data_IF_917725748269
#
_entry.id   IF_917725748269
#
_cell.length_a   1.000
_cell.length_b   1.000
_cell.length_c   1.000
_cell.angle_alpha   90.00
_cell.angle_beta   90.00
_cell.angle_gamma   90.00
#
_symmetry.space_group_name_H-M   'P 1'
#
loop_
_entity.id
_entity.type
_entity.pdbx_description
1 polymer ?
#
# COMPACT_ATOMS: atom_id res chain seq x y z
N UNK A 1 19.78 16.74 71.83
CA UNK A 1 19.21 17.08 73.40
C UNK A 1 19.62 15.33 73.80
N UNK A 2 20.40 15.87 75.07
CA UNK A 2 20.64 14.68 75.79
C UNK A 2 19.74 14.45 77.28
N UNK A 3 19.01 13.75 76.99
CA UNK A 3 18.23 13.63 78.23
C UNK A 3 17.66 11.94 78.07
N UNK A 4 18.50 10.96 78.66
CA UNK A 4 18.45 9.22 78.73
C UNK A 4 19.71 8.49 79.62
N UNK A 5 20.74 9.21 79.81
CA UNK A 5 21.83 8.75 80.74
C UNK A 5 21.38 8.45 82.59
N UNK A 6 20.39 9.20 83.07
CA UNK A 6 20.21 9.71 84.23
C UNK A 6 19.26 8.51 84.78
N UNK A 7 18.10 8.25 84.00
CA UNK A 7 17.49 7.08 84.73
C UNK A 7 17.89 5.81 84.74
N UNK A 8 18.64 5.52 83.58
CA UNK A 8 19.05 3.91 83.79
C UNK A 8 20.05 3.47 84.62
N UNK A 9 20.61 4.52 85.09
CA UNK A 9 21.74 4.71 86.97
C UNK A 9 21.14 4.42 88.04
N UNK A 10 19.67 4.60 87.79
CA UNK A 10 18.99 4.70 88.95
C UNK A 10 17.94 3.63 89.39
N UNK A 11 17.72 2.78 87.90
CA UNK A 11 17.29 1.20 87.95
C UNK A 11 18.64 0.65 88.36
N UNK A 12 19.65 0.55 87.84
CA UNK A 12 20.57 -0.08 87.79
C UNK A 12 20.78 -0.36 89.50
N UNK A 13 20.51 0.90 90.43
CA UNK A 13 21.43 0.90 91.74
C UNK A 13 19.67 0.71 92.27
N UNK A 14 18.71 0.67 91.88
CA UNK A 14 17.56 -0.14 92.45
C UNK A 14 17.59 -1.64 92.72
N UNK A 15 18.16 -2.28 92.24
CA UNK A 15 18.20 -3.56 92.35
C UNK A 15 18.49 -4.51 93.60
N UNK A 16 17.50 -4.91 94.01
CA UNK A 16 17.36 -5.65 95.54
C UNK A 16 18.32 -6.57 95.69
N UNK A 17 19.18 -7.31 94.48
CA UNK A 17 20.18 -8.70 94.30
C UNK A 17 20.76 -8.50 93.37
N UNK A 18 22.22 -9.44 93.48
CA UNK A 18 22.46 -9.54 92.29
C UNK A 18 22.23 -10.70 90.97
N UNK A 19 20.99 -11.28 91.33
CA UNK A 19 20.25 -11.79 90.10
C UNK A 19 19.45 -10.50 89.48
N UNK A 20 18.58 -9.71 90.32
CA UNK A 20 17.98 -8.86 89.66
C UNK A 20 18.73 -7.90 88.47
N UNK A 21 19.99 -7.56 89.14
CA UNK A 21 20.97 -7.05 88.44
C UNK A 21 21.47 -7.51 87.30
N UNK A 22 21.13 -8.68 87.22
CA UNK A 22 22.05 -9.85 86.19
C UNK A 22 20.80 -9.57 84.72
N UNK A 23 19.38 -9.74 85.63
CA UNK A 23 18.43 -9.38 84.29
C UNK A 23 18.10 -8.28 84.01
N UNK A 24 18.22 -7.26 84.56
CA UNK A 24 18.04 -6.11 84.35
C UNK A 24 18.86 -5.32 83.05
N UNK A 25 20.41 -6.10 83.59
CA UNK A 25 21.49 -6.39 82.60
C UNK A 25 21.04 -6.94 81.37
N UNK A 26 20.59 -7.72 81.49
CA UNK A 26 20.35 -9.07 79.93
C UNK A 26 19.02 -8.37 79.37
N UNK A 27 17.84 -7.84 79.86
CA UNK A 27 16.93 -7.64 79.35
C UNK A 27 17.24 -5.94 78.96
N UNK A 28 17.86 -5.14 79.40
CA UNK A 28 18.57 -3.46 78.52
C UNK A 28 19.53 -4.52 77.47
N UNK A 29 20.31 -5.33 77.50
CA UNK A 29 20.77 -5.88 76.05
C UNK A 29 20.14 -6.18 75.41
N UNK A 30 19.45 -6.77 75.47
CA UNK A 30 18.16 -7.76 74.43
C UNK A 30 17.36 -6.24 74.06
N UNK A 31 17.01 -5.15 74.53
CA UNK A 31 15.91 -4.36 74.48
C UNK A 31 17.15 -3.13 73.30
N UNK A 32 18.34 -3.21 74.01
CA UNK A 32 18.81 -2.14 73.21
C UNK A 32 19.63 -3.16 71.91
N UNK A 33 19.61 -4.28 71.50
CA UNK A 33 19.84 -4.94 70.51
C UNK A 33 18.79 -5.02 69.83
N UNK A 34 17.28 -5.05 70.21
CA UNK A 34 16.08 -5.10 69.18
C UNK A 34 15.93 -4.05 68.95
N UNK A 35 16.07 -2.44 69.27
CA UNK A 35 15.97 -1.19 69.39
C UNK A 35 16.94 -0.92 68.09
N UNK A 36 18.14 -1.48 68.17
CA UNK A 36 19.10 -1.09 67.51
C UNK A 36 18.85 -2.04 66.13
N UNK A 37 18.70 -3.14 65.75
CA UNK A 37 17.83 -3.70 65.15
C UNK A 37 16.90 -2.97 64.14
N UNK A 38 15.83 -2.58 64.57
CA UNK A 38 14.68 -1.97 64.49
C UNK A 38 14.84 -0.55 63.85
N UNK A 39 16.33 0.10 64.45
CA UNK A 39 16.28 1.50 63.35
C UNK A 39 17.01 0.84 62.51
N UNK A 40 17.79 0.04 62.52
CA UNK A 40 19.02 -0.62 61.13
C UNK A 40 18.37 -0.86 59.67
N UNK A 41 16.83 -1.43 60.23
CA UNK A 41 15.54 -1.66 59.30
C UNK A 41 15.23 -0.81 58.91
N UNK A 42 14.75 0.32 59.87
CA UNK A 42 13.93 1.39 59.04
C UNK A 42 15.09 2.47 58.96
N UNK A 43 16.13 2.38 58.72
CA UNK A 43 17.03 2.78 57.91
C UNK A 43 17.03 2.47 56.34
N UNK A 44 17.78 1.02 56.61
CA UNK A 44 17.37 0.47 55.04
C UNK A 44 16.31 0.40 54.07
N UNK A 45 14.66 0.54 55.12
CA UNK A 45 13.64 0.75 54.23
C UNK A 45 13.37 2.27 53.67
N UNK A 46 14.14 3.23 54.67
CA UNK A 46 14.42 4.60 54.06
C UNK A 46 15.46 5.01 52.62
N UNK A 47 16.13 4.07 52.57
CA UNK A 47 17.28 4.29 51.80
C UNK A 47 16.39 3.31 50.32
N UNK A 48 16.33 2.67 50.88
CA UNK A 48 15.20 1.58 49.46
C UNK A 48 13.90 2.65 48.56
N UNK A 49 13.39 3.24 50.13
CA UNK A 49 11.91 3.99 49.12
C UNK A 49 12.98 5.40 48.82
N UNK A 50 14.12 5.94 49.53
CA UNK A 50 14.86 7.02 48.59
C UNK A 50 14.86 6.80 47.49
N UNK A 51 15.71 5.43 46.91
CA UNK A 51 15.98 5.09 45.97
C UNK A 51 14.90 4.56 44.85
N UNK A 52 14.04 3.97 45.08
CA UNK A 52 12.36 3.64 44.49
C UNK A 52 11.79 4.94 43.85
N UNK A 53 11.99 5.71 45.05
CA UNK A 53 11.25 7.32 44.38
C UNK A 53 12.27 7.87 43.29
N UNK A 54 13.52 8.08 43.70
CA UNK A 54 14.31 8.49 42.40
C UNK A 54 14.10 7.55 40.69
N UNK A 55 14.36 6.18 40.99
CA UNK A 55 13.85 5.57 39.81
C UNK A 55 12.22 5.64 39.64
N UNK A 56 11.60 6.19 39.92
CA UNK A 56 9.94 6.40 39.70
C UNK A 56 10.11 7.30 38.96
N UNK A 57 10.96 8.75 39.62
CA UNK A 57 10.75 9.90 38.70
C UNK A 57 11.88 10.32 37.83
N UNK A 58 12.69 9.10 37.29
CA UNK A 58 13.30 8.89 36.24
C UNK A 58 12.77 8.05 35.21
N UNK A 59 11.68 6.75 35.53
CA UNK A 59 11.03 6.43 34.72
C UNK A 59 9.87 7.20 34.37
N UNK A 60 9.25 7.89 35.32
CA UNK A 60 8.35 8.94 34.72
C UNK A 60 8.53 10.22 33.93
N UNK A 61 10.03 10.61 33.30
CA UNK A 61 10.48 11.71 32.84
C UNK A 61 11.06 11.01 31.24
N UNK A 62 11.26 9.63 31.05
CA UNK A 62 11.49 8.89 30.54
C UNK A 62 9.97 8.19 30.03
N UNK A 63 9.29 7.73 30.23
CA UNK A 63 7.69 7.81 30.12
C UNK A 63 7.35 9.03 29.17
N UNK A 64 6.85 10.43 30.02
CA UNK A 64 6.82 11.03 28.96
C UNK A 64 7.51 11.76 28.12
N UNK A 65 8.72 11.41 28.13
CA UNK A 65 9.30 12.17 26.70
C UNK A 65 9.60 10.75 25.34
N UNK A 66 9.18 9.78 25.93
CA UNK A 66 8.42 8.93 25.22
C UNK A 66 7.25 8.65 24.69
N UNK A 67 6.57 9.32 25.37
CA UNK A 67 4.47 9.50 25.14
C UNK A 67 5.10 10.88 23.83
N UNK A 68 5.57 11.97 23.88
CA UNK A 68 5.95 12.70 23.27
C UNK A 68 6.54 12.86 21.96
N UNK A 69 7.23 11.92 22.05
CA UNK A 69 8.24 11.09 20.54
C UNK A 69 7.19 10.89 19.75
N UNK A 70 6.27 9.55 20.67
CA UNK A 70 4.96 8.78 20.04
C UNK A 70 3.67 9.53 19.57
N UNK A 71 3.77 10.81 19.99
CA UNK A 71 2.24 11.50 20.24
C UNK A 71 3.03 12.44 18.19
N UNK A 72 4.30 12.84 18.25
CA UNK A 72 4.94 14.37 17.15
C UNK A 72 5.07 12.88 16.22
N UNK A 73 5.39 11.78 16.55
CA UNK A 73 5.81 10.41 15.16
C UNK A 73 4.33 10.01 14.90
N UNK A 74 3.45 10.14 15.17
CA UNK A 74 1.70 9.64 14.66
C UNK A 74 1.26 11.06 13.65
N UNK A 75 1.64 12.24 14.51
CA UNK A 75 1.13 13.27 13.63
C UNK A 75 1.78 13.83 12.04
N UNK A 76 3.32 13.26 12.29
CA UNK A 76 4.62 13.32 11.20
C UNK A 76 3.48 11.95 10.08
N UNK A 77 3.33 10.75 10.77
CA UNK A 77 2.90 9.82 9.75
C UNK A 77 1.09 9.83 8.88
N UNK A 78 0.76 10.79 9.82
CA UNK A 78 -0.94 11.56 9.53
C UNK A 78 -0.24 12.78 8.42
N UNK A 79 0.47 13.33 8.75
CA UNK A 79 0.44 14.29 7.78
C UNK A 79 0.88 13.72 6.17
N UNK A 80 1.74 12.88 6.62
CA UNK A 80 2.51 12.00 5.12
C UNK A 80 1.44 11.47 4.52
N UNK A 81 0.19 10.69 5.20
CA UNK A 81 -0.58 9.90 4.56
C UNK A 81 -1.36 10.71 4.31
N UNK A 82 -1.96 12.51 4.89
CA UNK A 82 -2.85 13.21 4.63
C UNK A 82 -2.56 13.78 2.47
N UNK A 83 -1.21 13.79 3.11
CA UNK A 83 -0.05 14.59 1.80
C UNK A 83 -0.01 13.48 0.32
N UNK A 84 -0.21 11.90 1.13
CA UNK A 84 -0.19 11.51 -0.46
C UNK A 84 -1.11 11.24 -0.59
N UNK A 85 -2.39 11.16 0.06
CA UNK A 85 -3.76 11.44 -0.40
C UNK A 85 -4.43 12.35 -0.84
N UNK A 86 -3.36 13.39 -0.72
CA UNK A 86 -4.34 14.67 -1.86
C UNK A 86 -3.06 14.44 -2.88
N UNK A 87 -1.96 13.90 -3.18
CA UNK A 87 -1.57 13.70 -4.11
C UNK A 87 -2.16 12.29 -5.39
N UNK A 88 -2.63 11.24 -4.65
CA UNK A 88 -3.38 10.60 -5.74
C UNK A 88 -4.64 11.04 -6.02
N UNK A 89 -5.71 11.85 -5.00
CA UNK A 89 -6.52 12.31 -5.84
C UNK A 89 -6.44 13.72 -6.61
N UNK A 90 -5.17 14.38 -6.51
CA UNK A 90 -4.99 15.43 -7.67
C UNK A 90 -4.58 14.48 -8.84
N UNK A 91 -3.66 13.60 -8.76
CA UNK A 91 -3.51 12.88 -10.19
C UNK A 91 -4.83 12.04 -10.48
N UNK A 92 -5.38 11.68 -9.97
CA UNK A 92 -7.04 11.34 -10.30
C UNK A 92 -7.56 12.08 -11.09
N UNK A 93 -7.61 13.27 -10.46
CA UNK A 93 -8.45 14.04 -10.91
C UNK A 93 -8.21 14.83 -12.61
N UNK A 94 -6.72 14.74 -12.28
CA UNK A 94 -5.75 15.35 -13.82
C UNK A 94 -5.85 14.21 -14.55
N UNK A 95 -6.15 13.04 -14.25
CA UNK A 95 -6.42 12.03 -15.33
C UNK A 95 -7.76 12.05 -15.80
N UNK A 96 -8.91 12.39 -14.86
CA UNK A 96 -10.39 12.44 -15.14
C UNK A 96 -10.38 13.05 -16.33
N UNK A 97 -9.86 14.63 -16.15
CA UNK A 97 -9.95 16.10 -16.75
C UNK A 97 -9.23 15.64 -18.41
N UNK A 98 -8.16 15.20 -18.20
CA UNK A 98 -7.53 14.85 -19.55
C UNK A 98 -8.28 13.52 -20.33
N UNK A 99 -9.08 12.88 -19.66
CA UNK A 99 -10.01 11.65 -20.87
C UNK A 99 -11.23 12.55 -20.71
N UNK A 100 -11.88 13.24 -20.30
CA UNK A 100 -13.32 14.32 -20.77
C UNK A 100 -12.75 15.22 -21.92
N UNK A 101 -11.67 15.56 -21.66
CA UNK A 101 -10.91 16.47 -22.62
C UNK A 101 -10.77 15.82 -24.33
N UNK A 102 -9.89 14.69 -24.16
CA UNK A 102 -10.08 13.91 -25.16
C UNK A 102 -11.13 13.33 -25.60
N UNK A 103 -12.30 13.45 -24.66
CA UNK A 103 -13.63 12.67 -25.45
C UNK A 103 -14.35 13.58 -25.69
N UNK A 104 -14.50 14.90 -25.54
CA UNK A 104 -14.67 16.43 -26.18
C UNK A 104 -14.32 16.37 -27.46
N UNK A 105 -12.96 16.07 -27.39
CA UNK A 105 -12.00 16.48 -28.91
C UNK A 105 -12.50 15.52 -29.79
N UNK A 106 -12.56 14.02 -29.83
CA UNK A 106 -13.09 13.24 -30.56
C UNK A 106 -14.14 13.35 -30.85
N UNK A 107 -15.28 13.89 -30.05
CA UNK A 107 -16.63 14.07 -30.16
C UNK A 107 -16.83 15.09 -31.95
N UNK A 108 -16.29 15.93 -31.67
CA UNK A 108 -15.78 16.66 -32.82
C UNK A 108 -15.58 16.02 -34.24
N UNK A 109 -14.48 15.02 -34.25
CA UNK A 109 -14.56 14.26 -34.98
C UNK A 109 -14.80 12.83 -35.06
N UNK A 110 -16.23 12.29 -34.71
CA UNK A 110 -16.56 11.36 -34.40
C UNK A 110 -17.14 10.87 -35.78
N UNK A 111 -16.48 9.62 -36.47
CA UNK A 111 -17.07 8.79 -37.67
C UNK A 111 -15.95 9.52 -38.83
N UNK A 112 -14.64 10.49 -38.41
CA UNK A 112 -13.65 10.84 -39.26
C UNK A 112 -12.85 10.12 -39.34
N UNK A 113 -11.82 9.54 -40.06
CA UNK A 113 -10.36 8.59 -39.74
C UNK A 113 -9.45 9.70 -39.75
N UNK A 114 -8.74 8.41 -38.78
CA UNK A 114 -7.42 8.84 -38.58
C UNK A 114 -6.14 8.07 -38.57
N UNK A 115 -5.09 8.41 -39.01
CA UNK A 115 -4.19 7.55 -39.25
C UNK A 115 -3.08 6.85 -37.65
N UNK A 116 -3.07 5.57 -37.85
CA UNK A 116 -2.85 4.75 -36.75
C UNK A 116 -0.86 5.12 -36.25
N UNK A 117 -0.50 4.62 -35.95
CA UNK A 117 1.33 4.55 -35.64
C UNK A 117 1.54 3.87 -37.07
N UNK A 118 0.77 2.75 -37.09
CA UNK A 118 1.35 1.10 -38.17
C UNK A 118 0.92 1.81 -39.48
N UNK A 119 0.49 3.24 -39.52
CA UNK A 119 -0.04 3.90 -40.77
C UNK A 119 -1.23 3.19 -41.73
N UNK A 120 -2.12 2.36 -40.59
CA UNK A 120 -3.52 2.57 -41.20
C UNK A 120 -4.53 3.55 -40.65
N UNK A 121 -5.58 3.43 -41.65
CA UNK A 121 -6.68 4.71 -41.11
C UNK A 121 -7.72 3.06 -40.38
N UNK A 122 -8.11 4.20 -39.24
CA UNK A 122 -8.60 3.55 -38.25
C UNK A 122 -10.11 5.31 -38.01
N UNK A 123 -11.35 4.59 -37.61
CA UNK A 123 -12.43 5.07 -37.84
C UNK A 123 -12.54 5.81 -35.88
N UNK A 124 -12.53 7.24 -35.98
CA UNK A 124 -12.81 7.92 -34.54
C UNK A 124 -13.98 7.66 -33.71
N UNK A 125 -13.93 6.59 -32.82
CA UNK A 125 -15.37 6.30 -31.76
C UNK A 125 -15.24 6.88 -30.87
N UNK A 126 -16.24 7.78 -30.58
CA UNK A 126 -16.67 7.84 -29.23
C UNK A 126 -17.37 6.55 -28.06
N UNK A 127 -16.51 6.48 -27.32
CA UNK A 127 -17.04 5.50 -26.20
C UNK A 127 -18.29 6.29 -25.18
N UNK A 128 -19.65 5.11 -24.60
CA UNK A 128 -20.40 5.52 -24.13
C UNK A 128 -19.98 6.45 -22.44
N UNK A 129 -19.40 5.67 -21.96
CA UNK A 129 -18.64 5.51 -20.91
C UNK A 129 -17.14 6.61 -20.87
N UNK A 130 -17.13 8.15 -19.66
CA UNK A 130 -15.68 8.10 -20.06
C UNK A 130 -14.36 7.32 -19.59
N UNK A 131 -14.86 6.33 -18.44
CA UNK A 131 -14.25 5.49 -18.00
C UNK A 131 -14.10 4.31 -18.61
N UNK A 132 -13.29 3.21 -18.56
CA UNK A 132 -12.98 2.12 -19.21
C UNK A 132 -13.32 1.24 -18.05
N UNK A 133 -14.02 1.49 -16.71
CA UNK A 133 -13.74 0.80 -15.76
C UNK A 133 -12.77 0.46 -15.67
N UNK A 134 -12.58 -0.61 -13.75
CA UNK A 134 -11.42 -1.48 -13.47
C UNK A 134 -11.97 -2.67 -13.50
N UNK A 135 -11.49 -3.76 -14.25
CA UNK A 135 -11.58 -5.04 -14.19
C UNK A 135 -10.58 -5.69 -12.79
N UNK A 136 -11.44 -6.17 -12.11
CA UNK A 136 -10.89 -7.21 -10.72
C UNK A 136 -11.02 -8.48 -11.34
N UNK A 137 -9.58 -8.87 -10.90
CA UNK A 137 -9.72 -10.31 -11.71
C UNK A 137 -9.80 -11.78 -10.74
N UNK A 138 -10.32 -11.03 -9.60
CA UNK A 138 -10.36 -12.07 -8.14
C UNK A 138 -9.53 -13.37 -8.08
N UNK A 139 -9.58 -14.05 -7.61
CA UNK A 139 -8.38 -15.15 -7.04
C UNK A 139 -9.10 -16.26 -7.76
N UNK A 140 -9.58 -16.37 -8.67
CA UNK A 140 -9.73 -17.89 -9.67
C UNK A 140 -9.58 -17.56 -11.30
N UNK A 141 -8.32 -18.35 -11.08
CA UNK A 141 -8.00 -18.12 -12.65
C UNK A 141 -8.59 -18.71 -13.89
N UNK A 142 -9.12 -20.09 -13.34
CA UNK A 142 -9.42 -20.73 -14.44
C UNK A 142 -10.87 -19.94 -14.94
N UNK A 143 -11.55 -19.66 -13.57
CA UNK A 143 -13.05 -18.51 -13.95
C UNK A 143 -12.68 -17.34 -14.65
N UNK A 144 -11.84 -16.65 -14.62
CA UNK A 144 -11.37 -15.64 -15.15
C UNK A 144 -11.11 -15.87 -16.41
N UNK A 145 -10.62 -16.54 -16.96
CA UNK A 145 -10.16 -17.02 -18.66
C UNK A 145 -11.06 -17.48 -18.98
N UNK A 146 -12.63 -18.35 -18.53
CA UNK A 146 -13.48 -18.67 -19.28
C UNK A 146 -14.42 -17.81 -19.35
N UNK A 147 -14.34 -16.66 -18.38
CA UNK A 147 -15.35 -15.42 -18.55
C UNK A 147 -14.97 -14.64 -19.85
N UNK A 148 -13.36 -13.99 -19.66
CA UNK A 148 -12.97 -13.59 -20.68
C UNK A 148 -12.41 -14.14 -21.91
N UNK A 149 -12.23 -15.18 -21.92
CA UNK A 149 -11.82 -15.70 -23.09
C UNK A 149 -13.18 -16.23 -24.06
N UNK A 150 -14.37 -16.45 -23.29
CA UNK A 150 -15.55 -16.17 -24.02
C UNK A 150 -15.47 -15.19 -24.91
N UNK A 151 -15.57 -13.91 -23.96
CA UNK A 151 -16.50 -12.49 -24.10
C UNK A 151 -15.54 -12.31 -25.26
N UNK A 152 -14.20 -11.96 -25.25
CA UNK A 152 -13.19 -11.80 -26.19
C UNK A 152 -13.42 -12.58 -27.20
N UNK A 153 -13.33 -14.03 -27.26
CA UNK A 153 -13.63 -15.02 -28.79
C UNK A 153 -14.95 -14.33 -29.23
N UNK A 154 -16.39 -13.92 -28.96
CA UNK A 154 -17.14 -13.14 -29.26
C UNK A 154 -16.70 -12.20 -30.11
N UNK A 155 -16.16 -11.13 -29.55
CA UNK A 155 -15.55 -10.07 -29.79
C UNK A 155 -14.58 -10.20 -31.02
N UNK A 156 -13.84 -11.23 -31.34
CA UNK A 156 -13.08 -11.78 -32.29
C UNK A 156 -13.46 -12.09 -33.18
N UNK A 157 -14.90 -13.02 -33.73
CA UNK A 157 -15.63 -13.56 -34.35
C UNK A 157 -15.13 -13.46 -36.01
N UNK A 158 -15.10 -14.05 -36.45
CA UNK A 158 -14.76 -13.85 -38.49
C UNK A 158 -13.45 -12.80 -38.29
N UNK A 159 -12.74 -12.77 -37.36
CA UNK A 159 -11.72 -11.73 -37.68
C UNK A 159 -9.98 -12.93 -37.79
N UNK A 160 -8.96 -12.26 -38.42
CA UNK A 160 -7.97 -13.64 -38.28
C UNK A 160 -7.16 -13.75 -37.18
N UNK A 161 -7.93 -13.07 -35.81
CA UNK A 161 -7.55 -13.63 -34.46
C UNK A 161 -8.97 -14.05 -33.84
N UNK A 162 -9.82 -14.65 -34.58
CA UNK A 162 -10.74 -15.54 -34.28
C UNK A 162 -10.27 -16.88 -33.19
N UNK A 163 -10.80 -17.27 -32.06
CA UNK A 163 -10.23 -18.19 -31.32
C UNK A 163 -9.57 -17.95 -30.34
N UNK A 164 -9.21 -16.76 -30.29
CA UNK A 164 -7.74 -16.58 -29.58
C UNK A 164 -8.08 -15.80 -28.44
N UNK A 165 -9.67 -16.14 -27.98
CA UNK A 165 -9.98 -14.97 -26.44
C UNK A 165 -9.74 -15.65 -25.21
N UNK A 166 -8.85 -17.36 -25.27
CA UNK A 166 -8.67 -17.85 -23.89
C UNK A 166 -7.49 -17.51 -24.15
N UNK A 167 -6.62 -17.26 -25.18
CA UNK A 167 -4.50 -16.79 -24.91
C UNK A 167 -4.82 -15.48 -24.49
N UNK A 168 -5.67 -14.13 -24.65
CA UNK A 168 -5.56 -13.49 -24.51
C UNK A 168 -6.23 -13.22 -23.09
N UNK A 169 -6.75 -13.90 -22.53
CA UNK A 169 -7.59 -14.20 -21.30
C UNK A 169 -5.89 -14.55 -20.14
N UNK A 170 -5.56 -15.71 -20.33
CA UNK A 170 -4.41 -16.15 -19.85
C UNK A 170 -3.70 -15.50 -19.92
N UNK A 171 -3.10 -14.09 -21.02
CA UNK A 171 -1.70 -13.75 -21.02
C UNK A 171 -2.16 -12.20 -20.26
N UNK A 172 -3.16 -11.87 -20.09
CA UNK A 172 -3.94 -10.77 -18.98
C UNK A 172 -4.13 -11.00 -17.85
N UNK A 173 -4.20 -12.56 -17.33
CA UNK A 173 -3.84 -12.85 -16.29
C UNK A 173 -2.88 -13.16 -15.47
N UNK A 174 -1.84 -13.35 -16.37
CA UNK A 174 -0.19 -13.50 -16.21
C UNK A 174 0.20 -12.03 -15.52
N UNK A 175 0.09 -11.32 -16.21
CA UNK A 175 0.90 -10.04 -16.36
C UNK A 175 -0.02 -8.78 -15.46
N UNK A 176 -1.38 -8.76 -15.09
CA UNK A 176 -2.15 -8.19 -14.72
C UNK A 176 -2.93 -7.02 -15.28
N UNK A 177 -2.77 -7.55 -16.67
CA UNK A 177 -3.71 -6.82 -17.56
C UNK A 177 -5.32 -6.53 -17.78
N UNK A 178 -5.12 -5.26 -18.22
CA UNK A 178 -7.07 -5.43 -18.25
C UNK A 178 -7.47 -6.38 -19.65
N UNK A 179 -7.75 -7.57 -19.81
CA UNK A 179 -7.93 -8.29 -20.48
C UNK A 179 -8.87 -7.59 -22.22
N UNK A 180 -9.11 -6.31 -21.71
CA UNK A 180 -9.91 -6.02 -23.01
C UNK A 180 -9.43 -5.11 -23.47
N UNK A 181 -7.96 -4.90 -22.84
CA UNK A 181 -7.12 -3.85 -23.67
C UNK A 181 -6.62 -4.36 -25.00
N UNK A 182 -5.66 -5.30 -24.99
CA UNK A 182 -5.16 -5.55 -25.88
C UNK A 182 -5.77 -6.12 -27.30
N UNK A 183 -6.78 -6.85 -27.29
CA UNK A 183 -8.00 -6.79 -28.07
C UNK A 183 -8.53 -5.82 -28.69
N UNK A 184 -8.82 -4.45 -27.93
CA UNK A 184 -9.26 -3.43 -28.20
C UNK A 184 -8.14 -2.58 -29.16
N UNK A 185 -6.70 -2.92 -29.24
CA UNK A 185 -5.79 -2.02 -29.50
C UNK A 185 -6.02 -3.22 -30.93
N UNK A 186 -5.64 -3.98 -30.98
CA UNK A 186 -5.66 -4.88 -32.29
C UNK A 186 -6.64 -4.20 -33.05
N UNK A 187 -8.14 -3.67 -32.74
CA UNK A 187 -9.20 -3.12 -33.56
C UNK A 187 -8.76 -2.17 -34.02
N UNK A 188 -8.49 -0.97 -33.42
CA UNK A 188 -7.68 -0.01 -33.81
C UNK A 188 -6.75 0.34 -34.87
N UNK A 189 -5.58 -0.84 -34.36
CA UNK A 189 -4.60 -0.71 -35.36
C UNK A 189 -4.72 -1.52 -36.35
N UNK A 190 -5.08 -2.41 -36.78
CA UNK A 190 -4.92 -3.42 -38.07
C UNK A 190 -6.42 -4.27 -38.20
N UNK A 191 -7.87 -3.96 -37.93
CA UNK A 191 -9.12 -3.97 -37.88
C UNK A 191 -9.10 -5.50 -37.09
N UNK A 192 -8.50 -5.76 -36.12
CA UNK A 192 -8.01 -7.46 -35.52
C UNK A 192 -7.11 -8.58 -36.65
N UNK A 193 -6.67 -8.05 -36.97
CA UNK A 193 -5.03 -8.85 -37.64
C UNK A 193 -5.74 -8.95 -39.16
N UNK A 194 -6.66 -8.14 -39.92
CA UNK A 194 -6.40 -7.97 -41.07
C UNK A 194 -5.92 -6.81 -41.78
N UNK A 195 -5.18 -6.20 -41.24
CA UNK A 195 -3.91 -4.90 -42.00
C UNK A 195 -2.98 -4.90 -41.31
N UNK A 196 -2.36 -6.31 -40.84
CA UNK A 196 -1.31 -6.08 -40.46
C UNK A 196 -0.11 -5.65 -41.24
N UNK A 197 0.90 -4.74 -40.70
CA UNK A 197 2.10 -4.60 -42.02
C UNK A 197 3.15 -5.57 -41.89
N UNK A 198 3.41 -6.41 -40.84
CA UNK A 198 4.18 -7.48 -40.63
C UNK A 198 3.28 -8.92 -40.30
N UNK A 199 3.61 -10.04 -40.59
CA UNK A 199 3.20 -11.09 -39.95
C UNK A 199 2.76 -10.94 -38.49
N UNK A 200 1.45 -11.74 -37.99
CA UNK A 200 0.92 -11.53 -37.16
C UNK A 200 1.38 -10.51 -36.01
N UNK A 201 1.21 -9.20 -36.33
CA UNK A 201 1.44 -7.70 -35.45
C UNK A 201 0.32 -7.31 -36.09
N UNK A 202 -0.90 -7.55 -35.45
CA UNK A 202 -2.61 -6.78 -35.16
C UNK A 202 -2.31 -5.22 -34.67
N UNK A 203 -0.93 -4.95 -33.63
CA UNK A 203 -0.90 -4.01 -32.82
C UNK A 203 -0.41 -2.64 -33.29
N UNK A 204 0.41 -2.78 -34.75
CA UNK A 204 1.55 -1.95 -34.89
C UNK A 204 2.82 -1.60 -34.27
N UNK A 205 3.31 -2.63 -33.40
CA UNK A 205 3.92 -2.82 -32.35
C UNK A 205 5.44 -2.52 -32.65
N UNK A 206 6.29 -1.90 -32.93
CA UNK A 206 7.01 -1.60 -33.24
C UNK A 206 8.03 -1.88 -34.45
N UNK A 207 8.80 -2.80 -34.38
CA UNK A 207 9.40 -3.33 -35.77
C UNK A 207 9.24 -4.98 -35.92
N UNK A 208 8.01 -5.40 -35.09
CA UNK A 208 8.16 -6.72 -34.38
C UNK A 208 7.23 -7.89 -35.29
N UNK A 209 7.54 -9.01 -36.06
CA UNK A 209 6.97 -10.14 -36.52
C UNK A 209 7.08 -11.10 -35.59
N UNK A 210 6.48 -12.27 -36.36
CA UNK A 210 5.89 -13.29 -35.03
C UNK A 210 6.09 -14.44 -36.02
N UNK A 211 5.94 -15.98 -35.34
CA UNK A 211 4.91 -17.32 -36.07
C UNK A 211 4.01 -17.81 -36.26
N UNK A 212 3.08 -16.81 -34.73
CA UNK A 212 2.20 -17.40 -34.69
C UNK A 212 1.30 -16.48 -33.83
N UNK A 213 -0.10 -15.93 -33.58
CA UNK A 213 -0.83 -15.44 -32.94
C UNK A 213 -0.59 -15.32 -31.51
N UNK A 214 -0.71 -16.58 -30.78
CA UNK A 214 -0.53 -16.64 -29.69
C UNK A 214 0.90 -16.22 -29.19
N UNK A 215 2.31 -16.30 -29.76
CA UNK A 215 3.37 -16.11 -29.72
C UNK A 215 3.17 -14.38 -29.52
N UNK A 216 2.50 -13.20 -30.53
CA UNK A 216 2.48 -12.43 -30.67
C UNK A 216 1.63 -11.76 -29.64
N UNK A 217 0.60 -12.45 -28.93
CA UNK A 217 -0.23 -11.99 -28.31
C UNK A 217 0.60 -12.40 -26.26
N UNK A 218 1.14 -13.25 -26.52
CA UNK A 218 1.98 -13.05 -24.95
C UNK A 218 2.89 -11.93 -24.52
N UNK A 219 3.54 -11.66 -26.43
CA UNK A 219 4.64 -10.77 -26.29
C UNK A 219 4.08 -9.54 -25.98
N UNK A 220 3.12 -8.93 -26.72
CA UNK A 220 2.07 -8.29 -26.76
C UNK A 220 1.65 -7.20 -25.40
N UNK A 221 0.80 -8.33 -25.24
CA UNK A 221 0.49 -8.38 -23.12
C UNK A 221 1.18 -8.12 -22.21
N UNK A 222 2.78 -8.67 -22.53
CA UNK A 222 3.38 -8.23 -21.67
C UNK A 222 4.19 -7.05 -21.69
N UNK A 223 4.23 -6.43 -23.12
CA UNK A 223 4.79 -5.37 -23.22
C UNK A 223 3.84 -4.25 -22.49
N UNK A 224 2.55 -4.11 -23.05
CA UNK A 224 1.58 -3.37 -22.08
C UNK A 224 1.80 -3.47 -20.55
N UNK A 225 1.77 -4.10 -20.05
CA UNK A 225 2.34 -4.57 -18.78
C UNK A 225 3.44 -4.16 -18.88
N UNK A 226 4.34 -4.08 -19.06
CA UNK A 226 5.99 -3.96 -18.51
C UNK A 226 5.88 -2.04 -18.86
N UNK A 227 5.43 -1.37 -20.01
CA UNK A 227 5.81 -0.05 -20.49
C UNK A 227 4.68 0.55 -20.19
N UNK A 228 3.35 0.30 -20.12
CA UNK A 228 1.93 1.45 -19.98
C UNK A 228 1.14 0.63 -18.87
N UNK A 229 1.61 -0.09 -17.64
CA UNK A 229 1.16 -0.56 -16.92
C UNK A 229 -0.41 -1.36 -16.84
N UNK A 230 -0.43 -2.47 -18.36
CA UNK A 230 -1.73 -2.86 -18.34
C UNK A 230 -2.61 -2.39 -18.59
N UNK A 231 -3.03 -1.30 -18.53
CA UNK A 231 -4.34 -0.48 -18.42
C UNK A 231 -4.15 0.55 -19.20
N UNK A 232 -5.87 0.95 -19.85
CA UNK A 232 -5.96 2.16 -21.09
C UNK A 232 -5.85 3.18 -19.88
N UNK A 233 -4.67 4.38 -20.49
CA UNK A 233 -4.60 5.52 -19.58
C UNK A 233 -4.34 6.48 -20.55
N UNK A 234 -4.55 7.61 -20.67
CA UNK A 234 -4.54 9.07 -21.86
C UNK A 234 -2.70 8.72 -21.82
N UNK A 235 -2.03 9.46 -20.54
CA UNK A 235 -0.55 9.37 -20.82
C UNK A 235 -0.04 8.46 -21.86
N UNK A 236 -0.61 7.17 -21.46
CA UNK A 236 -0.43 5.68 -22.40
C UNK A 236 -0.60 6.09 -24.05
N UNK A 237 -1.64 6.68 -24.41
CA UNK A 237 -2.26 6.98 -25.42
C UNK A 237 -1.48 8.02 -25.93
N UNK A 238 -0.76 8.83 -25.37
CA UNK A 238 0.26 9.62 -25.66
C UNK A 238 1.68 9.13 -26.19
N UNK A 239 2.13 8.51 -25.44
CA UNK A 239 3.15 7.49 -25.61
C UNK A 239 3.19 6.51 -27.08
N UNK A 240 1.85 5.94 -27.41
CA UNK A 240 1.52 4.93 -28.30
C UNK A 240 1.13 5.41 -29.78
N UNK A 241 0.37 6.42 -29.86
CA UNK A 241 -0.27 7.37 -31.11
C UNK A 241 -0.17 8.60 -30.86
N UNK A 242 1.16 9.13 -30.38
CA UNK A 242 0.80 10.86 -30.10
C UNK A 242 0.66 11.78 -31.37
N UNK A 243 0.81 11.75 -32.20
CA UNK A 243 -0.11 12.57 -33.59
C UNK A 243 -1.85 12.81 -32.94
N UNK A 244 -2.18 11.87 -32.63
CA UNK A 244 -3.73 11.24 -32.44
C UNK A 244 -4.19 11.03 -31.54
N UNK A 245 -3.56 10.99 -30.30
CA UNK A 245 -3.74 10.40 -28.84
C UNK A 245 -5.02 10.66 -28.35
N UNK A 246 -5.78 11.53 -28.78
CA UNK A 246 -7.45 11.73 -28.49
C UNK A 246 -8.42 10.66 -29.01
N UNK A 247 -8.09 10.78 -30.38
CA UNK A 247 -8.98 9.73 -31.28
C UNK A 247 -8.04 8.05 -31.49
N UNK A 248 -6.87 7.77 -30.88
CA UNK A 248 -6.69 6.34 -30.52
C UNK A 248 -7.15 6.28 -28.99
N UNK A 249 -7.31 7.36 -28.26
CA UNK A 249 -7.51 6.90 -26.47
C UNK A 249 -9.04 6.25 -26.54
N UNK A 250 -9.83 7.22 -27.28
CA UNK A 250 -11.40 7.05 -27.35
C UNK A 250 -11.69 5.87 -28.01
N UNK A 251 -10.79 5.54 -29.44
CA UNK A 251 -11.35 4.38 -30.00
C UNK A 251 -11.03 3.15 -29.82
N UNK A 252 -9.61 3.11 -28.65
CA UNK A 252 -9.69 1.81 -27.71
C UNK A 252 -10.64 1.60 -26.50
N UNK A 253 -10.87 2.57 -25.73
CA UNK A 253 -12.14 2.51 -25.09
C UNK A 253 -13.53 2.11 -25.44
N UNK A 254 -13.72 2.94 -26.80
CA UNK A 254 -15.18 2.47 -26.96
C UNK A 254 -15.41 1.12 -27.60
N UNK A 255 -13.89 0.29 -28.09
CA UNK A 255 -13.91 -1.20 -28.06
C UNK A 255 -14.14 -2.28 -27.14
N UNK A 256 -13.00 -1.43 -26.04
CA UNK A 256 -12.96 -2.20 -24.28
C UNK A 256 -14.33 -2.32 -24.03
N UNK A 257 -15.78 -1.20 -24.44
CA UNK A 257 -16.98 -1.08 -23.45
C UNK A 257 -17.49 -2.72 -24.48
N UNK A 258 -17.00 -2.84 -25.64
CA UNK A 258 -17.85 -3.79 -26.34
C UNK A 258 -17.82 -5.44 -26.39
N UNK A 259 -16.73 -5.55 -25.37
CA UNK A 259 -16.37 -6.75 -25.36
C UNK A 259 -17.14 -6.68 -23.85
#
# INVERSE_FOLDING_TARGET
MQQGSGGLVEMLLSAEDFYDLLTTIQYLDVIQSHSSDAVEELVALSEELEQTRDSLDVQMTQAEQERQAAADALATAQAARASLQAQLEAQAAAEEAERQAALEAAEQDAGQSFETESGNQAEVQVPESPDPGTVDPGDDRDAFVAEWGARIDAYLAGSPLAGQGTTFAEAAWEYGCDPRFSPAIAMVESSLGRNCFLPHNAWGWGSSSWDSWEEAIWDHVRGLATIYGGQLTYAGAQMYCPPNADHWYTSVLANMERI
#
